data_IF_962855444895
#
_entry.id   IF_962855444895
#
_cell.length_a   1.000
_cell.length_b   1.000
_cell.length_c   1.000
_cell.angle_alpha   90.00
_cell.angle_beta   90.00
_cell.angle_gamma   90.00
#
_symmetry.space_group_name_H-M   'P 1'
#
loop_
_entity.id
_entity.type
_entity.pdbx_description
1 polymer ?
#
# COMPACT_ATOMS: atom_id res chain seq x y z
N UNK A 1 27.48 -6.08 -19.47
CA UNK A 1 28.42 -5.76 -20.77
C UNK A 1 28.86 -4.58 -20.82
N UNK A 2 30.52 -4.83 -20.95
CA UNK A 2 31.17 -3.76 -20.39
C UNK A 2 32.13 -3.63 -22.18
N UNK A 3 32.62 -2.42 -22.03
CA UNK A 3 32.83 -1.68 -23.44
C UNK A 3 34.38 -0.77 -22.60
N UNK A 4 35.35 -0.78 -23.53
CA UNK A 4 36.18 0.54 -23.88
C UNK A 4 36.45 1.22 -24.48
N UNK A 5 36.50 2.53 -24.76
CA UNK A 5 36.88 3.16 -25.70
C UNK A 5 37.87 4.57 -25.79
N UNK A 6 38.48 4.86 -26.86
CA UNK A 6 38.92 6.27 -26.10
C UNK A 6 38.46 7.07 -27.31
N UNK A 7 38.53 8.29 -26.76
CA UNK A 7 37.39 9.60 -27.27
C UNK A 7 38.13 10.72 -27.66
N UNK A 8 38.29 11.49 -28.42
CA UNK A 8 38.40 13.05 -28.23
C UNK A 8 38.00 14.14 -28.26
N UNK A 9 37.20 14.62 -27.74
CA UNK A 9 36.07 15.63 -27.45
C UNK A 9 35.21 15.55 -25.97
N UNK A 10 34.48 16.99 -25.94
CA UNK A 10 33.86 16.84 -24.78
C UNK A 10 32.81 16.05 -24.48
N UNK A 11 31.83 15.48 -25.17
CA UNK A 11 30.75 13.92 -25.44
C UNK A 11 31.24 12.99 -25.85
N UNK A 12 30.68 11.76 -25.61
CA UNK A 12 30.68 10.65 -26.08
C UNK A 12 28.82 9.96 -25.96
N UNK A 13 28.68 8.91 -26.89
CA UNK A 13 26.74 8.64 -27.06
C UNK A 13 27.42 6.98 -26.11
N UNK A 14 26.68 6.25 -25.51
CA UNK A 14 26.64 5.10 -25.27
C UNK A 14 25.54 4.41 -25.95
N UNK A 15 25.48 3.62 -26.43
CA UNK A 15 24.22 3.04 -26.93
C UNK A 15 23.96 1.37 -26.58
N UNK A 16 23.19 0.89 -25.87
CA UNK A 16 23.21 -0.40 -25.51
C UNK A 16 21.66 -1.16 -25.82
N UNK A 17 21.50 -2.15 -26.18
CA UNK A 17 19.86 -2.85 -26.34
C UNK A 17 19.76 -3.33 -25.16
N UNK A 18 18.51 -2.85 -24.39
CA UNK A 18 18.14 -3.20 -22.98
C UNK A 18 16.99 -4.54 -23.44
N UNK A 19 18.03 -5.66 -22.82
CA UNK A 19 17.37 -6.93 -22.79
C UNK A 19 16.41 -7.65 -21.96
N UNK A 20 14.75 -7.62 -21.50
CA UNK A 20 14.91 -7.84 -20.34
C UNK A 20 15.09 -9.31 -19.92
N UNK A 21 14.89 -9.70 -18.67
CA UNK A 21 15.04 -10.88 -17.98
C UNK A 21 13.89 -11.60 -18.42
N UNK A 22 14.29 -12.89 -19.27
CA UNK A 22 13.04 -14.12 -19.96
C UNK A 22 12.42 -14.67 -18.77
N UNK A 23 13.01 -14.73 -17.43
CA UNK A 23 12.82 -15.65 -16.49
C UNK A 23 11.73 -15.01 -15.30
N UNK A 24 11.40 -13.78 -15.92
CA UNK A 24 10.47 -13.07 -15.41
C UNK A 24 9.34 -12.88 -16.71
N UNK A 25 8.48 -13.31 -15.74
CA UNK A 25 6.50 -13.34 -16.51
C UNK A 25 6.20 -11.79 -17.21
N UNK A 26 6.08 -11.92 -18.72
CA UNK A 26 5.75 -10.58 -18.82
C UNK A 26 3.91 -10.25 -18.52
N UNK A 27 3.77 -11.24 -18.23
CA UNK A 27 2.39 -10.98 -17.93
C UNK A 27 1.77 -10.06 -16.55
N UNK A 28 3.17 -10.09 -15.73
CA UNK A 28 3.28 -9.07 -14.28
C UNK A 28 3.79 -7.58 -14.96
N UNK A 29 3.74 -7.45 -16.66
CA UNK A 29 4.15 -5.89 -16.60
C UNK A 29 5.36 -5.48 -16.09
N UNK A 30 6.67 -6.14 -15.59
CA UNK A 30 7.76 -5.91 -15.40
C UNK A 30 8.53 -4.48 -15.47
N UNK A 31 9.04 -3.57 -14.88
CA UNK A 31 9.84 -2.94 -15.40
C UNK A 31 11.62 -3.05 -14.82
N UNK A 32 12.40 -3.23 -15.71
CA UNK A 32 13.71 -3.28 -15.71
C UNK A 32 14.61 -2.28 -15.17
N UNK A 33 15.12 -1.93 -14.53
CA UNK A 33 16.45 -1.13 -14.29
C UNK A 33 17.77 -1.62 -14.96
N UNK A 34 17.99 -0.41 -15.71
CA UNK A 34 19.28 -0.57 -16.70
C UNK A 34 19.84 0.28 -15.79
N UNK A 35 21.32 0.22 -15.20
CA UNK A 35 22.02 0.98 -14.67
C UNK A 35 23.62 0.79 -15.60
N UNK A 36 23.59 2.22 -15.91
CA UNK A 36 25.18 2.85 -17.02
C UNK A 36 25.93 3.19 -16.08
N UNK A 37 26.86 2.75 -15.82
CA UNK A 37 28.04 3.41 -15.42
C UNK A 37 29.20 3.72 -16.25
N UNK A 38 29.78 5.10 -15.81
CA UNK A 38 30.56 4.95 -17.14
C UNK A 38 32.24 6.04 -15.93
N UNK A 39 33.26 5.61 -16.49
CA UNK A 39 34.43 5.71 -15.88
C UNK A 39 35.62 6.26 -17.17
N UNK A 40 35.59 7.97 -16.85
CA UNK A 40 36.20 8.40 -17.40
C UNK A 40 37.96 8.57 -16.85
N UNK A 41 39.15 8.01 -17.54
CA UNK A 41 40.21 8.38 -17.20
C UNK A 41 40.84 8.67 -18.22
N UNK A 42 41.45 10.26 -17.66
CA UNK A 42 42.24 11.32 -18.20
C UNK A 42 43.81 10.94 -18.83
N UNK A 43 44.29 11.59 -19.54
CA UNK A 43 45.97 11.43 -19.87
C UNK A 43 46.49 11.76 -18.22
N UNK A 44 46.52 12.26 -17.52
CA UNK A 44 47.27 12.08 -15.99
C UNK A 44 47.14 10.84 -15.16
N UNK A 45 45.52 9.82 -15.72
CA UNK A 45 45.54 8.82 -14.57
C UNK A 45 44.48 9.23 -13.72
N UNK A 46 44.01 10.15 -13.57
CA UNK A 46 43.06 10.51 -12.98
C UNK A 46 41.48 10.35 -13.36
N UNK A 47 41.07 9.17 -12.42
CA UNK A 47 39.53 8.30 -12.75
C UNK A 47 38.08 9.31 -12.75
N UNK A 48 37.32 9.57 -13.25
CA UNK A 48 35.70 10.00 -12.92
C UNK A 48 34.95 9.28 -13.05
N UNK A 49 33.84 8.78 -12.01
CA UNK A 49 33.20 7.94 -12.39
C UNK A 49 31.84 8.57 -12.15
N UNK A 50 30.33 8.26 -12.92
CA UNK A 50 29.15 8.55 -12.93
C UNK A 50 28.31 7.37 -13.15
N UNK A 51 27.10 7.45 -12.81
CA UNK A 51 26.46 6.33 -13.36
C UNK A 51 24.91 6.97 -13.77
N UNK A 52 24.31 6.43 -14.42
CA UNK A 52 22.52 6.72 -14.93
C UNK A 52 21.81 5.61 -14.49
N UNK A 53 20.44 5.39 -14.17
CA UNK A 53 19.79 4.65 -14.33
C UNK A 53 18.52 5.10 -15.08
N UNK A 54 18.32 3.73 -16.25
CA UNK A 54 17.28 4.09 -17.16
C UNK A 54 16.02 3.02 -16.74
N UNK A 55 15.04 3.22 -16.77
CA UNK A 55 13.64 2.06 -16.73
C UNK A 55 13.20 1.96 -17.79
N UNK A 56 13.31 0.32 -18.35
CA UNK A 56 12.53 -0.03 -19.64
C UNK A 56 11.24 -1.29 -18.95
N UNK A 57 10.39 -1.30 -19.86
CA UNK A 57 9.30 -1.74 -19.66
C UNK A 57 8.61 -2.56 -20.71
N UNK A 58 7.95 -3.45 -20.54
CA UNK A 58 6.99 -3.84 -21.58
C UNK A 58 5.99 -2.55 -22.02
N UNK A 59 5.70 -1.46 -21.17
CA UNK A 59 4.51 -0.45 -21.51
C UNK A 59 5.52 0.85 -21.12
N UNK A 60 5.03 2.01 -22.13
CA UNK A 60 5.50 2.77 -21.78
C UNK A 60 4.93 4.10 -21.26
N UNK A 61 3.66 3.71 -20.32
CA UNK A 61 3.35 4.38 -19.55
C UNK A 61 2.72 3.37 -18.56
N UNK A 62 2.95 4.12 -17.11
CA UNK A 62 2.56 3.89 -15.71
C UNK A 62 1.54 4.28 -14.88
N UNK A 63 0.34 3.62 -14.75
CA UNK A 63 -0.58 4.23 -13.68
C UNK A 63 -0.67 3.70 -12.70
N UNK A 64 -1.39 4.48 -11.72
CA UNK A 64 -1.79 4.11 -10.05
C UNK A 64 -3.35 4.56 -9.78
N UNK A 65 -3.48 4.18 -8.85
CA UNK A 65 -4.69 4.77 -7.83
C UNK A 65 -4.26 5.24 -6.84
N UNK A 66 -4.51 5.81 -6.17
CA UNK A 66 -4.39 6.40 -4.70
C UNK A 66 -5.79 6.50 -4.02
N UNK A 67 -6.04 6.18 -2.73
CA UNK A 67 -6.94 6.89 -1.56
C UNK A 67 -6.23 6.63 -0.68
N UNK A 68 -6.82 7.67 0.70
CA UNK A 68 -6.42 7.23 1.70
C UNK A 68 -7.01 5.75 2.16
N UNK A 69 -6.41 5.63 3.24
CA UNK A 69 -6.55 4.16 4.01
C UNK A 69 -7.72 4.10 4.89
N UNK A 70 -8.02 5.63 5.08
CA UNK A 70 -9.23 5.31 6.05
C UNK A 70 -10.76 5.89 5.42
N UNK A 71 -11.55 5.33 4.91
CA UNK A 71 -12.73 6.15 4.70
C UNK A 71 -13.94 5.51 5.24
N UNK A 72 -14.92 6.09 5.14
CA UNK A 72 -16.05 5.70 5.82
C UNK A 72 -17.33 6.26 4.73
N UNK A 73 -18.58 5.41 5.03
CA UNK A 73 -19.59 5.64 4.45
C UNK A 73 -20.47 6.81 4.42
N UNK A 74 -19.70 8.12 4.61
CA UNK A 74 -20.76 9.15 5.14
C UNK A 74 -20.13 10.68 4.14
N UNK A 75 -18.74 10.06 3.64
CA UNK A 75 -18.19 11.01 2.94
C UNK A 75 -17.88 9.79 1.26
N UNK A 76 -17.72 11.02 0.61
CA UNK A 76 -17.23 10.36 -0.45
C UNK A 76 -15.48 9.95 -0.66
N UNK A 77 -15.28 8.79 -1.02
CA UNK A 77 -14.12 8.12 -1.46
C UNK A 77 -13.32 9.08 -2.20
N UNK A 78 -12.43 9.79 -2.00
CA UNK A 78 -11.11 10.53 -2.77
C UNK A 78 -10.43 9.80 -3.36
N UNK A 79 -10.27 9.87 -5.05
CA UNK A 79 -9.61 9.23 -5.63
C UNK A 79 -8.56 9.79 -6.35
N UNK A 80 -6.86 9.52 -6.20
CA UNK A 80 -6.37 10.36 -7.42
C UNK A 80 -5.84 9.20 -7.96
N UNK A 81 -5.88 9.03 -9.41
CA UNK A 81 -5.34 8.94 -10.66
C UNK A 81 -4.43 9.65 -11.13
N UNK A 82 -3.18 8.76 -11.29
CA UNK A 82 -2.04 9.06 -11.73
C UNK A 82 -1.47 8.31 -13.30
N UNK A 83 -0.91 9.10 -14.35
CA UNK A 83 -0.28 8.76 -15.31
C UNK A 83 1.25 8.93 -15.34
N UNK A 84 1.98 8.03 -15.80
CA UNK A 84 3.74 8.90 -15.56
C UNK A 84 4.28 7.82 -16.62
N UNK A 85 5.51 8.24 -16.90
CA UNK A 85 6.72 7.54 -17.96
C UNK A 85 7.10 6.52 -17.18
N UNK A 86 7.77 5.53 -17.66
CA UNK A 86 8.60 4.85 -16.28
C UNK A 86 9.63 5.15 -15.46
N UNK A 87 10.22 6.76 -15.76
CA UNK A 87 10.64 7.45 -15.14
C UNK A 87 9.99 8.27 -14.16
N UNK A 88 8.68 8.21 -14.25
CA UNK A 88 8.05 9.18 -13.23
C UNK A 88 7.69 10.39 -13.54
N UNK A 89 8.21 10.96 -14.72
CA UNK A 89 6.98 12.22 -15.56
C UNK A 89 5.88 12.15 -16.11
N UNK A 90 5.11 12.94 -15.59
CA UNK A 90 3.56 13.11 -15.62
C UNK A 90 3.20 13.22 -17.55
N UNK A 91 2.35 12.08 -17.75
CA UNK A 91 2.03 11.94 -19.07
C UNK A 91 0.27 11.98 -19.01
N UNK A 92 -0.04 12.55 -20.35
CA UNK A 92 -1.77 12.86 -20.21
C UNK A 92 -1.81 11.41 -20.73
N UNK A 93 -3.08 10.46 -20.21
CA UNK A 93 -3.71 9.43 -20.53
C UNK A 93 -5.23 9.54 -20.60
N UNK A 94 -6.12 8.79 -21.37
CA UNK A 94 -7.08 8.37 -21.44
C UNK A 94 -8.05 6.93 -20.93
N UNK A 95 -9.02 6.21 -20.69
CA UNK A 95 -9.50 5.57 -20.65
C UNK A 95 -10.66 5.01 -19.66
N UNK A 96 -10.72 4.29 -18.65
CA UNK A 96 -12.05 4.38 -18.00
C UNK A 96 -11.31 3.67 -16.87
N UNK A 97 -12.15 4.24 -15.70
CA UNK A 97 -11.98 4.08 -14.50
C UNK A 97 -13.25 3.45 -13.80
N UNK A 98 -13.13 2.38 -13.17
CA UNK A 98 -14.17 1.35 -13.06
C UNK A 98 -14.10 0.84 -10.93
N UNK A 99 -15.32 1.08 -10.19
CA UNK A 99 -15.01 0.56 -8.99
C UNK A 99 -15.82 -0.79 -9.16
N UNK A 100 -15.60 -2.18 -8.30
CA UNK A 100 -16.35 -3.29 -8.49
C UNK A 100 -16.34 -3.86 -6.69
N UNK A 101 -17.53 -4.00 -6.77
CA UNK A 101 -17.69 -4.83 -5.44
C UNK A 101 -17.30 -6.00 -5.52
N UNK A 102 -16.69 -6.16 -4.21
CA UNK A 102 -15.51 -7.82 -4.01
C UNK A 102 -16.65 -8.59 -3.98
N UNK A 103 -16.41 -9.94 -4.50
CA UNK A 103 -17.30 -11.16 -4.13
C UNK A 103 -16.64 -11.82 -2.83
N UNK A 104 -17.37 -11.49 -1.59
CA UNK A 104 -16.63 -11.95 -0.25
C UNK A 104 -16.92 -13.71 -0.33
N UNK A 105 -16.07 -14.57 0.82
CA UNK A 105 -15.86 -15.53 0.90
C UNK A 105 -17.31 -15.93 1.87
N UNK A 106 -17.98 -17.24 1.92
CA UNK A 106 -19.35 -17.49 2.09
C UNK A 106 -19.00 -17.34 3.79
N UNK A 107 -17.93 -17.36 4.50
CA UNK A 107 -17.08 -17.68 5.62
C UNK A 107 -16.27 -16.65 6.08
N UNK A 108 -15.31 -16.20 6.64
CA UNK A 108 -14.03 -16.09 7.16
C UNK A 108 -13.20 -16.67 6.92
N UNK A 109 -12.57 -16.42 5.92
CA UNK A 109 -11.25 -17.65 5.31
C UNK A 109 -9.84 -17.35 6.32
N UNK A 110 -8.93 -18.21 6.44
CA UNK A 110 -7.38 -17.62 7.28
C UNK A 110 -6.80 -18.26 6.54
N UNK A 111 -5.31 -16.72 6.42
CA UNK A 111 -4.25 -16.97 5.84
C UNK A 111 -3.84 -18.86 5.77
N UNK A 112 -2.55 -19.16 5.29
CA UNK A 112 -2.56 -20.49 5.67
C UNK A 112 -1.76 -20.24 6.90
N UNK A 113 -0.91 -20.98 7.82
CA UNK A 113 -0.10 -20.77 8.24
C UNK A 113 1.41 -21.24 8.14
N UNK A 114 2.61 -19.85 8.18
CA UNK A 114 3.51 -19.89 7.43
C UNK A 114 3.90 -21.56 8.10
N UNK A 115 4.61 -22.35 7.07
CA UNK A 115 5.38 -23.53 7.41
C UNK A 115 6.37 -22.90 7.77
N UNK A 116 6.95 -23.08 8.97
CA UNK A 116 8.06 -22.71 9.94
C UNK A 116 8.95 -23.91 9.12
N UNK A 117 9.16 -23.49 7.85
CA UNK A 117 10.58 -24.74 7.22
C UNK A 117 11.61 -24.50 8.06
N UNK A 118 12.01 -25.69 8.51
CA UNK A 118 13.34 -25.98 9.57
C UNK A 118 14.33 -25.00 8.91
N UNK A 119 15.58 -24.69 9.41
CA UNK A 119 16.27 -24.00 8.43
C UNK A 119 17.53 -24.89 7.92
N UNK A 120 17.25 -26.36 7.95
CA UNK A 120 17.62 -27.07 7.19
C UNK A 120 16.92 -27.22 5.99
N UNK A 121 15.82 -27.26 5.86
CA UNK A 121 15.27 -27.13 4.27
C UNK A 121 15.21 -25.72 3.78
N UNK A 122 15.87 -24.51 4.06
CA UNK A 122 16.64 -23.83 3.16
C UNK A 122 17.69 -24.39 1.74
N UNK A 123 18.13 -25.35 2.24
CA UNK A 123 19.34 -25.92 1.24
C UNK A 123 19.26 -26.77 0.37
N UNK A 124 17.77 -27.37 0.33
CA UNK A 124 17.37 -28.46 -1.06
C UNK A 124 16.85 -27.07 -2.12
N UNK A 125 17.23 -26.41 -3.12
CA UNK A 125 17.15 -25.68 -3.91
C UNK A 125 16.22 -26.62 -5.02
N UNK A 126 14.78 -26.45 -4.71
CA UNK A 126 13.71 -26.35 -5.40
C UNK A 126 13.10 -25.94 -4.89
N UNK A 127 13.20 -24.33 -5.48
CA UNK A 127 11.95 -23.15 -5.26
C UNK A 127 11.02 -23.75 -6.32
N UNK A 128 9.98 -24.57 -6.17
CA UNK A 128 8.44 -24.93 -7.24
C UNK A 128 8.35 -23.76 -7.56
N UNK A 129 8.35 -23.47 -8.79
CA UNK A 129 8.08 -22.64 -9.68
C UNK A 129 6.23 -22.99 -9.73
N UNK A 130 5.82 -22.85 -8.33
CA UNK A 130 4.14 -22.78 -8.24
C UNK A 130 3.69 -21.37 -8.05
N UNK A 131 2.99 -20.87 -8.72
CA UNK A 131 2.05 -19.58 -9.21
C UNK A 131 1.89 -19.60 -7.78
N UNK A 132 1.81 -17.94 -7.51
CA UNK A 132 1.61 -17.82 -6.02
C UNK A 132 0.01 -18.43 -5.83
N UNK A 133 -0.71 -19.43 -5.00
CA UNK A 133 -1.35 -19.88 -5.07
C UNK A 133 -2.42 -18.54 -4.20
N UNK A 134 -3.80 -18.08 -5.01
CA UNK A 134 -4.77 -17.06 -4.37
C UNK A 134 -4.79 -17.65 -2.79
N UNK A 135 -4.22 -16.02 -2.10
CA UNK A 135 -4.95 -16.94 -0.55
C UNK A 135 -6.62 -16.45 -0.33
N UNK A 136 -7.25 -17.02 -0.12
CA UNK A 136 -8.67 -16.53 -0.10
C UNK A 136 -9.20 -15.52 1.27
N UNK A 137 -8.06 -16.08 1.83
CA UNK A 137 -7.93 -14.66 3.63
C UNK A 137 -7.57 -12.88 3.06
N UNK A 138 -6.81 -12.88 2.02
CA UNK A 138 -6.26 -11.74 1.56
C UNK A 138 -7.66 -10.99 0.25
N UNK A 139 -7.88 -10.45 0.69
CA UNK A 139 -8.91 -9.64 -0.17
C UNK A 139 -8.35 -8.96 -1.47
N UNK A 140 -7.31 -9.00 -1.99
CA UNK A 140 -6.29 -8.98 -3.32
C UNK A 140 -6.19 -9.56 -4.10
N UNK A 141 -6.96 -11.22 -3.66
CA UNK A 141 -7.67 -12.25 -4.24
C UNK A 141 -8.97 -12.29 -4.69
N UNK A 142 -9.61 -11.67 -4.47
CA UNK A 142 -11.30 -11.97 -3.91
C UNK A 142 -11.30 -11.69 -5.89
N UNK A 143 -12.42 -12.29 -6.06
CA UNK A 143 -13.12 -12.02 -7.57
C UNK A 143 -13.55 -10.73 -7.81
N UNK A 144 -14.18 -10.17 -8.62
CA UNK A 144 -15.06 -8.69 -8.79
C UNK A 144 -16.42 -9.58 -8.94
N UNK A 145 -17.19 -8.71 -8.34
CA UNK A 145 -18.83 -8.67 -8.27
C UNK A 145 -19.59 -7.57 -9.21
N UNK A 146 -20.63 -6.60 -8.78
CA UNK A 146 -21.01 -6.05 -9.50
C UNK A 146 -20.33 -5.35 -9.49
N UNK A 147 -20.59 -3.99 -11.11
CA UNK A 147 -19.75 -2.84 -11.31
C UNK A 147 -20.61 -1.55 -10.35
N UNK A 148 -20.07 -0.72 -9.32
CA UNK A 148 -20.58 0.11 -8.50
C UNK A 148 -20.96 1.47 -8.84
N UNK A 149 -19.50 1.66 -9.77
CA UNK A 149 -19.44 2.81 -10.52
C UNK A 149 -18.41 2.43 -12.01
N UNK A 150 -19.06 3.23 -13.32
CA UNK A 150 -17.68 2.68 -13.76
C UNK A 150 -18.07 4.36 -14.52
N UNK A 151 -16.56 5.38 -15.56
CA UNK A 151 -16.78 6.71 -15.90
C UNK A 151 -15.29 6.43 -17.16
N UNK A 152 -15.61 7.34 -17.91
CA UNK A 152 -14.52 7.52 -18.35
C UNK A 152 -13.27 8.22 -17.64
N UNK A 153 -12.53 8.39 -17.96
CA UNK A 153 -11.39 9.70 -17.57
C UNK A 153 -10.39 10.11 -18.30
N UNK A 154 -10.20 11.44 -17.89
CA UNK A 154 -8.79 11.73 -18.89
C UNK A 154 -8.17 12.86 -17.75
N UNK A 155 -6.63 12.81 -17.62
CA UNK A 155 -5.41 12.63 -16.85
C UNK A 155 -5.31 14.17 -17.61
N UNK A 156 -4.92 15.36 -17.00
CA UNK A 156 -4.23 16.45 -18.20
C UNK A 156 -2.80 15.89 -18.14
N UNK A 157 -2.46 17.91 -18.56
CA UNK A 157 -0.74 17.64 -18.64
C UNK A 157 0.17 17.50 -17.18
N UNK A 158 -0.41 17.67 -16.02
CA UNK A 158 0.49 17.17 -14.96
C UNK A 158 0.11 15.81 -14.74
N UNK A 159 -0.74 14.65 -14.88
CA UNK A 159 -0.78 13.38 -14.93
C UNK A 159 -1.28 12.37 -14.81
N UNK A 160 -2.71 14.13 -13.57
CA UNK A 160 -3.56 13.53 -12.29
C UNK A 160 -4.89 14.25 -12.80
N UNK A 161 -5.51 13.21 -12.07
CA UNK A 161 -6.88 13.56 -11.91
C UNK A 161 -7.32 13.27 -10.53
N UNK A 162 -8.48 14.29 -10.00
CA UNK A 162 -8.99 13.46 -8.72
C UNK A 162 -10.75 13.26 -9.08
N UNK A 163 -10.73 11.82 -8.14
CA UNK A 163 -12.61 12.04 -8.78
C UNK A 163 -13.05 11.30 -7.37
N UNK A 164 -14.49 11.81 -6.92
CA UNK A 164 -14.99 11.74 -5.80
C UNK A 164 -16.01 10.63 -6.06
N UNK A 165 -15.99 9.32 -5.22
CA UNK A 165 -17.49 8.38 -5.57
C UNK A 165 -17.71 7.93 -4.04
N UNK A 166 -19.08 8.31 -3.53
CA UNK A 166 -19.92 8.00 -2.94
C UNK A 166 -20.18 6.41 -2.54
N UNK A 167 -19.50 5.80 -1.42
CA UNK A 167 -19.75 4.36 -1.52
C UNK A 167 -20.26 4.24 -0.50
N UNK A 168 -20.74 3.29 -0.19
CA UNK A 168 -21.27 2.35 1.03
C UNK A 168 -20.43 1.70 1.53
N UNK A 169 -20.53 1.24 2.92
CA UNK A 169 -19.89 0.11 4.14
C UNK A 169 -19.63 -1.24 3.40
N UNK A 170 -18.25 -1.66 2.54
CA UNK A 170 -17.72 -2.71 2.03
C UNK A 170 -16.49 -2.89 1.91
N UNK A 171 -16.41 -3.25 0.69
CA UNK A 171 -14.98 -3.80 0.11
C UNK A 171 -15.25 -3.50 -1.44
N UNK A 172 -14.56 -3.50 -2.23
CA UNK A 172 -14.53 -2.79 -3.55
C UNK A 172 -12.85 -2.87 -4.11
N UNK A 173 -12.47 -3.19 -5.24
CA UNK A 173 -11.57 -3.12 -6.28
C UNK A 173 -11.79 -1.94 -7.21
N UNK A 174 -11.51 -0.64 -6.92
CA UNK A 174 -11.06 0.11 -8.16
C UNK A 174 -9.92 0.02 -9.36
N UNK A 175 -10.36 0.13 -10.80
CA UNK A 175 -9.25 -1.00 -11.21
C UNK A 175 -9.30 0.43 -12.77
N UNK A 176 -8.36 0.53 -13.21
CA UNK A 176 -7.64 1.77 -14.05
C UNK A 176 -7.72 1.12 -15.45
N UNK A 177 -7.85 1.26 -16.20
CA UNK A 177 -7.45 0.56 -17.53
C UNK A 177 -7.08 1.76 -18.80
N UNK A 178 -6.28 1.96 -19.58
CA UNK A 178 -5.51 2.84 -20.55
C UNK A 178 -4.64 1.95 -21.64
N UNK A 179 -4.51 3.07 -22.46
CA UNK A 179 -3.03 2.69 -23.11
C UNK A 179 -2.05 3.16 -23.52
N UNK A 180 -1.25 2.78 -23.61
CA UNK A 180 0.30 3.80 -23.93
C UNK A 180 -0.05 3.96 -25.09
N UNK A 181 1.09 4.92 -25.72
CA UNK A 181 1.38 5.24 -26.91
C UNK A 181 1.66 4.36 -28.10
N UNK A 182 1.81 3.20 -28.09
CA UNK A 182 2.11 1.96 -28.72
C UNK A 182 1.03 1.45 -28.62
N UNK A 183 -0.12 1.83 -27.92
CA UNK A 183 -1.40 0.64 -27.55
C UNK A 183 -1.66 -0.50 -27.01
N UNK A 184 -0.36 -0.54 -26.20
CA UNK A 184 -0.58 -1.60 -25.45
C UNK A 184 -1.09 -1.38 -24.10
N UNK A 185 -2.08 -2.23 -23.76
CA UNK A 185 -3.22 -1.77 -22.20
C UNK A 185 -2.24 -1.64 -21.09
N UNK A 186 -2.44 -0.93 -19.85
CA UNK A 186 -2.10 -0.73 -18.65
C UNK A 186 -3.39 -0.37 -18.41
N UNK A 187 -2.41 -1.23 -17.01
CA UNK A 187 -4.15 -1.57 -15.64
C UNK A 187 -3.48 -0.65 -14.81
N UNK A 188 -4.17 -0.66 -13.67
CA UNK A 188 -4.19 -0.03 -12.43
C UNK A 188 -5.30 -0.62 -11.39
N UNK A 189 -5.12 -1.30 -10.04
CA UNK A 189 -5.86 -1.68 -9.40
C UNK A 189 -5.40 -1.33 -7.95
N UNK A 190 -6.86 -0.93 -7.22
CA UNK A 190 -6.63 -1.09 -5.41
C UNK A 190 -7.67 -1.63 -4.53
N UNK A 191 -7.41 -1.76 -3.93
CA UNK A 191 -8.65 -2.63 -3.08
C UNK A 191 -8.61 -1.71 -1.82
N UNK A 192 -9.71 -1.71 -1.59
CA UNK A 192 -10.32 -0.74 -0.55
C UNK A 192 -11.28 -0.63 0.24
N UNK A 193 -11.79 -0.89 1.56
CA UNK A 193 -12.64 -0.98 1.80
C UNK A 193 -13.39 0.25 2.50
N UNK A 194 -14.29 0.70 3.09
CA UNK A 194 -15.51 1.66 3.30
C UNK A 194 -15.93 1.03 4.42
N UNK A 195 -16.04 1.91 5.69
CA UNK A 195 -16.30 1.47 6.91
C UNK A 195 -17.73 2.25 6.99
N UNK A 196 -18.51 1.55 8.09
CA UNK A 196 -19.76 2.48 8.41
C UNK A 196 -19.24 2.67 9.97
N UNK A 197 -18.60 3.50 10.66
CA UNK A 197 -18.34 3.81 12.07
C UNK A 197 -19.60 3.47 13.01
N UNK A 198 -20.49 3.82 12.21
CA UNK A 198 -21.63 3.51 13.79
C UNK A 198 -21.98 2.14 13.74
N UNK A 199 -21.68 1.12 12.94
CA UNK A 199 -22.43 0.07 13.07
C UNK A 199 -21.76 -0.96 14.23
N UNK A 200 -22.51 -1.48 14.98
CA UNK A 200 -22.06 -2.38 15.55
C UNK A 200 -21.39 -3.94 14.87
N UNK A 201 -21.62 -3.76 13.54
CA UNK A 201 -21.42 -5.28 12.95
C UNK A 201 -20.27 -4.67 12.00
N UNK A 202 -19.16 -5.68 11.29
CA UNK A 202 -18.18 -5.07 10.49
C UNK A 202 -18.74 -6.19 9.23
N UNK A 203 -18.68 -5.04 8.14
CA UNK A 203 -19.07 -5.97 7.04
C UNK A 203 -18.46 -6.87 6.11
N UNK A 204 -17.16 -6.58 6.49
CA UNK A 204 -16.25 -7.71 5.68
C UNK A 204 -15.48 -8.82 6.20
N UNK A 205 -15.76 -10.11 5.12
CA UNK A 205 -15.27 -11.57 6.06
C UNK A 205 -14.11 -11.39 5.95
N UNK A 206 -12.87 -10.52 6.65
CA UNK A 206 -11.58 -10.90 7.42
C UNK A 206 -11.41 -11.43 8.21
N UNK A 207 -10.83 -11.95 8.89
CA UNK A 207 -10.22 -12.45 10.39
C UNK A 207 -10.47 -11.07 11.19
N UNK A 208 -9.83 -10.45 10.91
CA UNK A 208 -9.35 -9.37 11.63
C UNK A 208 -9.10 -8.39 11.23
N UNK A 209 -9.69 -6.94 11.41
CA UNK A 209 -9.29 -5.57 10.81
C UNK A 209 -8.90 -4.75 11.71
N UNK A 210 -8.04 -3.61 11.64
CA UNK A 210 -7.50 -2.44 12.79
C UNK A 210 -7.12 -1.27 11.83
N UNK A 211 -7.77 -0.57 11.87
CA UNK A 211 -7.43 1.15 10.94
C UNK A 211 -7.93 1.91 11.89
N UNK A 212 -7.07 3.40 11.54
CA UNK A 212 -7.14 4.65 12.04
C UNK A 212 -7.30 5.36 10.90
N UNK A 213 -7.71 6.71 11.05
CA UNK A 213 -7.81 7.87 10.27
C UNK A 213 -6.26 8.32 10.27
N UNK A 214 -5.43 8.62 11.42
CA UNK A 214 -4.42 9.12 11.93
C UNK A 214 -3.35 8.08 12.99
N UNK A 215 -2.04 8.12 12.74
CA UNK A 215 -1.39 7.23 13.85
C UNK A 215 -0.53 8.16 14.17
N UNK A 216 -0.81 9.72 13.90
CA UNK A 216 -0.01 11.12 14.54
C UNK A 216 -0.85 12.02 15.15
N UNK A 217 -0.82 12.00 16.74
CA UNK A 217 -2.87 12.50 17.20
C UNK A 217 -1.98 14.00 18.11
N UNK A 218 -2.20 15.17 17.96
CA UNK A 218 -1.74 16.20 19.00
C UNK A 218 -3.05 16.43 20.22
N UNK A 219 -1.87 16.70 21.63
CA UNK A 219 -2.68 16.40 22.92
C UNK A 219 -4.04 17.80 22.37
N UNK A 220 -4.73 17.38 23.20
CA UNK A 220 -6.13 18.15 22.90
C UNK A 220 -7.53 17.83 22.07
N UNK A 221 -6.69 16.49 21.22
CA UNK A 221 -7.71 15.75 20.37
C UNK A 221 -7.98 14.53 20.92
N UNK A 222 -8.69 13.88 19.95
CA UNK A 222 -9.33 12.30 20.67
C UNK A 222 -8.49 11.69 18.94
N UNK A 223 -7.43 10.73 19.36
CA UNK A 223 -7.24 9.32 18.53
C UNK A 223 -8.60 8.49 18.77
N UNK A 224 -9.06 8.24 17.73
CA UNK A 224 -10.15 7.55 16.87
C UNK A 224 -9.68 5.72 16.55
N UNK A 225 -9.95 5.00 16.68
CA UNK A 225 -9.11 3.69 15.43
C UNK A 225 -10.33 2.57 16.02
N UNK A 226 -10.64 1.95 14.63
CA UNK A 226 -11.70 0.74 14.52
C UNK A 226 -11.04 -0.65 14.56
N UNK A 227 -11.43 -1.00 15.82
CA UNK A 227 -11.50 -2.81 15.60
C UNK A 227 -12.62 -3.55 15.06
N UNK A 228 -11.99 -4.84 14.37
CA UNK A 228 -13.88 -5.45 13.50
C UNK A 228 -13.12 -7.07 13.46
N UNK A 229 -14.41 -7.49 13.06
CA UNK A 229 -14.22 -8.88 12.37
C UNK A 229 -15.25 -9.36 11.70
N UNK A 230 -14.83 -10.40 10.23
CA UNK A 230 -16.14 -11.04 9.55
C UNK A 230 -16.57 -12.16 10.55
N UNK A 231 -16.35 -12.59 10.98
CA UNK A 231 -17.39 -13.52 12.60
C UNK A 231 -18.26 -12.95 12.88
N UNK A 232 -19.30 -14.00 13.04
CA UNK A 232 -20.65 -13.56 13.18
C UNK A 232 -20.41 -13.15 15.11
N UNK A 233 -19.98 -13.71 15.73
CA UNK A 233 -19.03 -13.16 16.91
C UNK A 233 -18.13 -13.16 17.36
N UNK A 234 -17.30 -12.08 17.96
CA UNK A 234 -16.13 -12.15 18.32
C UNK A 234 -15.84 -10.77 19.81
N UNK A 235 -14.77 -10.82 20.19
CA UNK A 235 -14.59 -9.79 20.84
C UNK A 235 -12.62 -9.83 21.20
N UNK A 236 -12.39 -8.35 21.08
CA UNK A 236 -11.05 -7.93 21.39
C UNK A 236 -10.87 -7.66 22.77
N UNK A 237 -9.59 -8.54 23.58
CA UNK A 237 -9.19 -7.30 24.21
C UNK A 237 -8.27 -5.93 24.07
N UNK A 238 -8.31 -4.52 24.32
CA UNK A 238 -7.76 -3.76 23.93
C UNK A 238 -6.72 -3.01 25.50
N UNK A 239 -5.49 -2.57 24.89
CA UNK A 239 -4.93 -2.22 26.10
C UNK A 239 -4.26 -0.81 25.44
N UNK A 240 -4.20 0.16 25.93
CA UNK A 240 -3.65 1.25 25.29
C UNK A 240 -2.44 1.30 26.76
N UNK A 241 -0.81 1.83 26.10
CA UNK A 241 -0.39 1.48 26.95
C UNK A 241 1.03 2.99 26.50
N UNK A 242 0.99 3.97 28.02
CA UNK A 242 2.11 4.91 28.06
C UNK A 242 2.90 4.67 28.79
N UNK A 243 4.66 4.79 28.25
CA UNK A 243 5.70 4.55 28.96
C UNK A 243 5.80 3.48 29.67
N UNK A 244 5.14 2.38 28.95
CA UNK A 244 4.97 0.84 30.19
C UNK A 244 4.20 1.10 31.27
N UNK A 245 3.49 1.82 31.41
CA UNK A 245 1.92 1.71 31.88
C UNK A 245 0.77 1.76 31.18
N UNK A 246 -0.35 0.68 31.73
CA UNK A 246 -1.37 0.46 31.04
C UNK A 246 -2.45 1.65 31.27
N UNK A 247 -2.54 2.77 30.53
CA UNK A 247 -3.84 3.85 30.93
C UNK A 247 -5.15 3.05 30.73
N UNK A 248 -5.26 2.42 30.29
CA UNK A 248 -6.95 1.60 30.14
C UNK A 248 -6.69 0.39 29.23
N UNK A 249 -7.61 -0.58 29.99
CA UNK A 249 -7.81 -2.29 29.21
C UNK A 249 -9.11 -2.60 29.48
N UNK A 250 -9.92 -2.87 28.48
CA UNK A 250 -11.02 -3.50 28.33
C UNK A 250 -11.34 -4.46 27.38
N UNK A 251 -12.52 -4.93 27.32
CA UNK A 251 -12.83 -5.83 26.20
C UNK A 251 -14.22 -5.20 25.42
N UNK A 252 -14.03 -5.32 23.76
CA UNK A 252 -15.13 -4.60 23.28
C UNK A 252 -16.24 -5.45 23.29
N UNK A 253 -17.49 -4.31 23.59
CA UNK A 253 -18.34 -4.82 23.63
C UNK A 253 -19.67 -6.28 23.14
N UNK A 254 -20.15 -6.98 23.95
CA UNK A 254 -20.27 -8.35 23.88
C UNK A 254 -21.49 -8.08 22.66
N UNK A 255 -21.42 -9.11 21.71
CA UNK A 255 -22.60 -9.05 20.90
C UNK A 255 -22.16 -7.88 19.39
N UNK A 256 -21.15 -7.86 19.25
CA UNK A 256 -20.68 -6.51 18.62
C UNK A 256 -19.24 -6.92 17.83
N UNK A 257 -19.30 -7.24 16.56
CA UNK A 257 -17.89 -7.60 15.52
C UNK A 257 -17.23 -6.66 14.70
N UNK A 258 -17.60 -4.98 15.62
CA UNK A 258 -16.90 -3.99 15.19
C UNK A 258 -16.98 -2.89 16.41
N UNK A 259 -15.91 -2.37 17.14
CA UNK A 259 -15.83 -1.17 17.75
C UNK A 259 -14.64 -0.18 17.28
N UNK A 260 -15.22 1.20 17.83
CA UNK A 260 -14.41 2.25 17.76
C UNK A 260 -13.75 2.63 18.79
N UNK A 261 -12.53 2.47 19.26
CA UNK A 261 -11.73 2.63 20.02
C UNK A 261 -11.34 4.49 20.15
N UNK A 262 -11.62 4.98 20.87
CA UNK A 262 -11.75 6.39 21.12
C UNK A 262 -10.27 6.41 22.56
N UNK A 263 -9.28 7.34 22.60
CA UNK A 263 -8.24 7.77 23.82
C UNK A 263 -8.16 9.47 23.61
N UNK A 264 -9.07 9.89 24.47
CA UNK A 264 -8.29 11.62 25.02
C UNK A 264 -7.37 11.85 24.91
N UNK A 265 -6.18 12.64 23.94
CA UNK A 265 -5.10 12.83 24.03
C UNK A 265 -4.56 14.13 24.93
N UNK A 266 -3.62 14.03 26.37
CA UNK A 266 -2.87 14.63 26.88
C UNK A 266 -2.01 15.04 26.80
N UNK A 267 -1.46 16.48 27.14
CA UNK A 267 0.07 16.38 27.12
C UNK A 267 0.95 15.70 27.54
N UNK A 268 0.35 15.02 28.93
CA UNK A 268 1.29 14.18 29.53
C UNK A 268 1.63 12.80 28.49
N UNK A 269 1.12 12.63 27.66
CA UNK A 269 1.03 11.50 26.73
C UNK A 269 1.89 11.99 25.31
N UNK A 270 2.67 13.04 25.77
CA UNK A 270 3.67 13.56 24.64
C UNK A 270 4.96 12.41 24.38
N UNK A 271 5.22 12.03 23.02
CA UNK A 271 6.12 10.87 23.04
C UNK A 271 5.44 9.37 22.37
N UNK A 272 4.03 9.91 22.15
CA UNK A 272 3.18 8.95 22.23
C UNK A 272 2.88 7.44 22.99
N UNK A 273 1.88 6.93 22.52
CA UNK A 273 1.34 5.52 23.34
C UNK A 273 0.84 4.82 22.02
N UNK A 274 0.78 3.13 22.68
CA UNK A 274 0.74 1.88 22.20
C UNK A 274 -0.38 1.70 22.25
N UNK A 275 -1.31 1.31 21.33
CA UNK A 275 -2.65 0.25 21.18
C UNK A 275 -1.90 -0.83 20.86
N UNK A 276 -2.60 -1.69 21.90
CA UNK A 276 -2.49 -3.47 21.82
C UNK A 276 -3.90 -3.92 21.64
N UNK A 277 -3.99 -4.91 21.05
CA UNK A 277 -5.55 -5.56 20.50
C UNK A 277 -5.03 -7.14 20.78
N UNK A 278 -5.55 -7.36 21.45
CA UNK A 278 -5.26 -9.46 20.73
C UNK A 278 -6.65 -9.66 20.40
N UNK A 279 -7.24 -10.39 20.02
CA UNK A 279 -7.90 -11.49 19.41
C UNK A 279 -8.08 -12.31 19.30
N UNK A 280 -8.84 -13.41 19.68
CA UNK A 280 -8.69 -15.03 19.40
C UNK A 280 -9.65 -15.99 18.99
N UNK A 281 -9.48 -16.44 17.71
CA UNK A 281 -10.61 -16.97 16.98
C UNK A 281 -10.20 -18.40 16.94
N UNK A 282 -11.06 -19.59 16.75
CA UNK A 282 -10.60 -20.72 16.12
C UNK A 282 -9.20 -21.15 16.13
N UNK A 283 -8.46 -21.17 17.53
CA UNK A 283 -7.49 -21.65 18.12
C UNK A 283 -6.13 -20.76 17.20
N UNK A 284 -6.51 -19.52 16.75
CA UNK A 284 -5.22 -18.20 16.29
C UNK A 284 -5.67 -16.78 17.62
N UNK A 285 -4.68 -16.70 17.31
CA UNK A 285 -4.21 -15.25 18.10
C UNK A 285 -4.41 -14.38 16.45
N UNK A 286 -4.56 -13.03 16.90
CA UNK A 286 -4.76 -12.05 16.15
C UNK A 286 -4.03 -11.07 16.90
N UNK A 287 -2.97 -10.58 16.81
CA UNK A 287 -2.15 -9.76 17.51
C UNK A 287 -2.07 -8.20 16.84
N UNK A 288 -2.61 -7.03 17.33
CA UNK A 288 -1.60 -5.85 16.77
C UNK A 288 -1.06 -4.97 17.91
N UNK A 289 -0.13 -4.52 17.65
CA UNK A 289 0.49 -3.64 17.98
C UNK A 289 1.08 -1.79 17.36
N UNK A 290 0.47 -1.07 17.46
CA UNK A 290 0.43 0.42 16.59
C UNK A 290 0.83 1.07 17.62
N UNK A 291 1.98 2.02 17.49
CA UNK A 291 2.11 3.40 18.42
C UNK A 291 1.26 4.46 17.90
N UNK A 292 1.21 5.15 18.59
CA UNK A 292 0.49 6.59 18.15
C UNK A 292 1.24 7.71 18.61
N UNK A 293 1.89 8.39 17.67
CA UNK A 293 2.45 9.56 17.96
C UNK A 293 1.72 10.43 18.38
N UNK A 294 2.44 11.10 19.33
CA UNK A 294 1.59 12.34 20.27
C UNK A 294 3.19 13.18 19.77
N UNK A 295 3.32 14.21 18.87
CA UNK A 295 4.45 14.86 19.13
C UNK A 295 4.90 16.01 19.65
N UNK A 296 6.20 16.50 19.78
CA UNK A 296 6.46 17.47 20.76
C UNK A 296 6.33 18.98 20.02
N UNK A 297 5.58 19.02 19.06
CA UNK A 297 5.60 20.59 18.21
C UNK A 297 5.80 21.53 19.17
N UNK A 298 5.38 21.36 20.45
CA UNK A 298 5.61 22.39 20.83
C UNK A 298 6.97 22.70 21.71
N UNK A 299 8.05 21.95 21.49
CA UNK A 299 9.68 21.96 21.72
C UNK A 299 10.11 21.95 20.51
N UNK A 300 10.11 22.93 19.90
CA UNK A 300 10.95 23.14 18.77
C UNK A 300 11.86 24.19 18.82
N UNK A 301 12.98 23.65 18.40
CA UNK A 301 14.25 24.58 18.94
C UNK A 301 14.51 25.30 17.23
N UNK A 302 14.46 26.49 17.88
CA UNK A 302 15.44 27.44 16.80
C UNK A 302 16.51 27.83 16.96
N UNK A 303 17.59 27.41 16.01
CA UNK A 303 19.33 27.64 16.01
C UNK A 303 19.41 28.86 15.07
N UNK A 304 19.92 29.41 15.70
CA UNK A 304 20.37 30.75 14.78
C UNK A 304 21.56 31.18 14.53
N UNK A 305 21.92 31.07 13.83
CA UNK A 305 24.10 30.76 14.09
C UNK A 305 23.92 32.55 13.38
N UNK A 306 24.99 32.64 14.61
CA UNK A 306 25.41 34.50 13.86
C UNK A 306 27.10 34.52 13.64
#
# INVERSE_FOLDING_TARGET
>A
EVASTRFTGDTFAITFTALPDLSVSEKTEPTFTFTVTADVTDTTGETRSDSQSVLAGYTALAATIRADAWQTQDKPVEWTLATTSLDGEPQAAEGTFAIYALKQPERVERAALSENRPYWAYGSGRAANTEPQADPANPDSWELGDVVSEQPFKTGATGELKLATPLKAGIYRAMLETKDRFGKTVTARQTMQVMDVKSATYPVRVAHQFAAPAWSVEPGTTFTALWGTGYPTGRAYVELRHRNQTLRAFWTGAGRTQEIIEQAVTEAMRGGFTVLITYVRENRAYLENRVVDVPWSNKKLTVKWE
#
